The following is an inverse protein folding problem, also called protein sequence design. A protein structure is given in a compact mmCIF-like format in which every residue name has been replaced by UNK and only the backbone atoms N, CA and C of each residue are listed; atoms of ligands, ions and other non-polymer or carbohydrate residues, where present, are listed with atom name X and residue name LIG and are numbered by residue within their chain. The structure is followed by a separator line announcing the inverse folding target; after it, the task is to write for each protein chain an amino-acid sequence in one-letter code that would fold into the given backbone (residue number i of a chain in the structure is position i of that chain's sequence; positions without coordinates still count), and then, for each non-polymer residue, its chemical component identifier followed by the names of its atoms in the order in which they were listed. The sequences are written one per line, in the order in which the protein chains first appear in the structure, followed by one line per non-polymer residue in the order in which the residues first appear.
data_IF_970163517865
#
_entry.id   IF_970163517865
#
_cell.length_a   1.000
_cell.length_b   1.000
_cell.length_c   1.000
_cell.angle_alpha   90.00
_cell.angle_beta   90.00
_cell.angle_gamma   90.00
#
_symmetry.space_group_name_H-M   'P 1'
#
loop_
_entity.id
_entity.type
_entity.pdbx_description
1 polymer ?
#
# COMPACT_ATOMS: atom_id res chain seq x y z
N UNK A 1 -20.10 -15.41 -18.28
CA UNK A 1 -19.11 -14.68 -17.23
C UNK A 1 -17.38 -15.10 -17.11
N UNK A 2 -16.66 -15.05 -18.47
CA UNK A 2 -15.35 -15.53 -19.08
C UNK A 2 -14.79 -15.53 -18.12
N UNK A 3 -14.15 -17.07 -17.63
CA UNK A 3 -13.12 -17.32 -16.62
C UNK A 3 -11.82 -17.02 -17.59
N UNK A 4 -11.27 -16.45 -17.88
CA UNK A 4 -9.71 -16.15 -18.56
C UNK A 4 -9.10 -16.68 -17.47
N UNK A 5 -8.21 -18.24 -17.80
CA UNK A 5 -7.33 -18.27 -17.09
C UNK A 5 -5.72 -17.42 -17.33
N UNK A 6 -5.79 -16.86 -16.54
CA UNK A 6 -4.63 -15.69 -16.23
C UNK A 6 -3.17 -16.09 -16.43
N UNK A 7 -2.33 -16.10 -17.49
CA UNK A 7 -0.84 -17.12 -17.52
C UNK A 7 0.04 -16.45 -17.04
N UNK A 8 0.78 -16.78 -16.16
CA UNK A 8 1.97 -15.61 -15.36
C UNK A 8 3.27 -15.76 -16.28
N UNK A 9 3.91 -15.24 -16.37
CA UNK A 9 5.14 -14.83 -16.83
C UNK A 9 6.53 -14.84 -16.12
N UNK A 10 7.08 -15.86 -15.58
CA UNK A 10 8.44 -14.84 -14.95
C UNK A 10 9.54 -14.20 -15.51
N UNK A 11 9.95 -13.14 -15.03
CA UNK A 11 10.32 -11.73 -15.71
C UNK A 11 11.72 -11.94 -14.71
N UNK A 12 13.00 -10.91 -14.82
CA UNK A 12 14.14 -11.33 -14.02
C UNK A 12 14.29 -11.09 -13.04
N UNK A 13 12.83 -10.15 -12.12
CA UNK A 13 12.60 -9.99 -11.02
C UNK A 13 12.26 -10.81 -10.34
N UNK A 14 12.13 -11.27 -9.26
CA UNK A 14 11.58 -12.49 -8.16
C UNK A 14 10.05 -13.11 -8.61
N UNK A 15 9.37 -12.20 -9.45
CA UNK A 15 8.15 -12.27 -9.72
C UNK A 15 7.40 -12.38 -10.95
N UNK A 16 5.88 -13.35 -10.06
CA UNK A 16 5.53 -13.58 -11.16
C UNK A 16 4.51 -12.58 -11.80
N UNK A 17 4.39 -12.02 -13.51
CA UNK A 17 3.63 -11.21 -13.50
C UNK A 17 2.53 -11.31 -14.56
N UNK A 18 1.12 -11.37 -14.11
CA UNK A 18 0.84 -11.42 -15.57
C UNK A 18 0.75 -10.87 -16.72
N UNK A 19 1.09 -12.05 -17.57
CA UNK A 19 1.35 -11.70 -19.48
C UNK A 19 1.18 -10.14 -19.57
N UNK A 20 -0.24 -9.78 -19.60
CA UNK A 20 -0.51 -8.72 -20.14
C UNK A 20 0.23 -6.91 -19.52
N UNK A 21 0.95 -7.62 -18.57
CA UNK A 21 1.52 -6.26 -17.86
C UNK A 21 3.16 -6.80 -17.64
N UNK A 22 3.37 -7.60 -18.78
CA UNK A 22 5.25 -8.20 -19.00
C UNK A 22 5.88 -7.06 -19.54
N UNK A 23 5.68 -6.07 -19.95
CA UNK A 23 6.36 -4.78 -20.85
C UNK A 23 5.76 -3.81 -19.99
N UNK A 24 5.46 -3.69 -19.23
CA UNK A 24 5.05 -2.53 -18.26
C UNK A 24 5.76 -2.59 -16.60
N UNK A 25 6.29 -1.18 -16.39
CA UNK A 25 7.14 -1.00 -15.36
C UNK A 25 6.27 -1.42 -14.17
N UNK A 26 6.94 -2.29 -12.83
CA UNK A 26 6.42 -2.38 -11.72
C UNK A 26 6.00 -0.92 -10.86
N UNK A 27 4.83 -1.74 -9.82
CA UNK A 27 4.42 -0.52 -9.74
C UNK A 27 4.89 -0.18 -7.83
N UNK A 28 5.41 -1.41 -7.39
CA UNK A 28 6.01 -1.55 -5.80
C UNK A 28 7.24 -2.35 -6.23
N UNK A 29 8.08 -2.14 -6.34
CA UNK A 29 9.47 -2.51 -6.16
C UNK A 29 10.35 -2.66 -4.17
N UNK A 30 10.34 -3.30 -3.88
CA UNK A 30 10.51 -3.64 -2.40
C UNK A 30 12.24 -4.40 -2.66
N UNK A 31 13.31 -4.55 -2.07
CA UNK A 31 14.86 -4.92 -2.38
C UNK A 31 15.17 -4.65 -0.51
N UNK A 32 15.54 -6.16 0.02
CA UNK A 32 16.49 -6.28 1.26
C UNK A 32 15.79 -5.65 2.42
N UNK A 33 14.23 -5.54 2.30
CA UNK A 33 13.74 -4.72 3.14
C UNK A 33 13.60 -5.78 4.60
N UNK A 34 13.38 -5.18 5.58
CA UNK A 34 14.08 -5.59 7.25
C UNK A 34 13.97 -4.50 8.33
N UNK A 35 13.40 -5.10 9.54
CA UNK A 35 13.46 -3.92 10.78
C UNK A 35 13.52 -4.61 11.51
N UNK A 36 14.43 -3.90 12.59
CA UNK A 36 14.48 -4.79 14.43
C UNK A 36 13.74 -3.95 14.92
N UNK A 37 13.14 -4.80 16.02
CA UNK A 37 12.82 -4.51 17.57
C UNK A 37 13.49 -4.57 18.53
N UNK A 38 14.31 -3.85 19.10
CA UNK A 38 15.08 -3.94 20.49
C UNK A 38 15.45 -4.98 20.11
N UNK A 39 16.31 -4.96 18.85
CA UNK A 39 17.02 -6.38 19.20
C UNK A 39 17.04 -7.67 18.37
N UNK A 40 15.43 -7.74 18.17
CA UNK A 40 15.13 -9.00 17.36
C UNK A 40 15.26 -8.36 16.32
N UNK A 41 14.77 -8.87 15.05
CA UNK A 41 15.06 -9.17 13.79
C UNK A 41 13.35 -9.49 13.37
N UNK A 42 12.40 -8.77 13.06
CA UNK A 42 11.09 -9.22 12.57
C UNK A 42 10.45 -9.40 11.45
N UNK A 43 11.63 -8.17 10.23
CA UNK A 43 11.49 -8.51 8.55
C UNK A 43 13.33 -8.65 8.54
N UNK A 44 13.18 -9.72 7.89
CA UNK A 44 14.66 -10.25 7.10
C UNK A 44 14.51 -10.09 5.58
N UNK A 45 15.45 -9.34 4.89
CA UNK A 45 15.50 -9.52 3.67
C UNK A 45 14.47 -9.29 2.23
N UNK A 46 13.12 -9.15 3.07
CA UNK A 46 12.05 -9.24 2.03
C UNK A 46 12.23 -8.62 0.73
N UNK A 47 12.00 -9.48 -0.11
CA UNK A 47 11.44 -8.98 -1.23
C UNK A 47 10.37 -9.16 -2.82
N UNK A 48 10.28 -8.26 -3.02
CA UNK A 48 8.83 -8.41 -3.74
C UNK A 48 8.80 -7.43 -4.97
N UNK A 49 8.27 -7.52 -5.94
CA UNK A 49 7.84 -6.46 -6.83
C UNK A 49 5.73 -7.31 -7.47
N UNK A 50 5.60 -5.70 -7.58
CA UNK A 50 4.58 -6.33 -7.94
C UNK A 50 4.24 -5.20 -9.49
N UNK A 51 3.40 -5.94 -10.43
CA UNK A 51 2.75 -5.32 -11.51
C UNK A 51 1.82 -4.71 -11.61
N UNK A 52 1.21 -3.44 -12.14
CA UNK A 52 -0.10 -2.90 -11.47
C UNK A 52 -1.45 -3.24 -11.69
N UNK A 53 -1.36 -4.66 -12.58
CA UNK A 53 -2.96 -4.92 -12.33
C UNK A 53 -2.70 -6.93 -11.23
N UNK A 54 -1.34 -6.81 -10.31
CA UNK A 54 -1.33 -8.35 -9.72
C UNK A 54 -1.52 -7.74 -8.86
N UNK A 55 -2.29 -9.42 -8.22
CA UNK A 55 -2.45 -9.36 -7.24
C UNK A 55 -1.97 -10.45 -6.24
N UNK A 56 -1.40 -9.96 -5.08
CA UNK A 56 -0.35 -10.93 -4.31
C UNK A 56 -0.61 -11.35 -3.30
N UNK A 57 -0.20 -12.52 -2.59
CA UNK A 57 -0.69 -12.93 -1.34
C UNK A 57 0.28 -12.90 -0.34
N UNK A 58 0.54 -12.53 1.10
CA UNK A 58 1.91 -12.95 2.00
C UNK A 58 0.76 -13.82 2.85
N UNK A 59 1.16 -15.10 3.08
CA UNK A 59 1.37 -15.75 3.65
C UNK A 59 2.05 -16.48 4.47
N UNK A 60 2.00 -17.06 5.67
CA UNK A 60 2.98 -17.58 6.39
C UNK A 60 2.44 -17.86 8.10
N UNK A 61 2.78 -18.06 9.05
CA UNK A 61 2.11 -18.47 10.34
C UNK A 61 2.05 -16.88 10.99
N UNK A 62 1.69 -17.34 12.42
CA UNK A 62 1.57 -15.82 13.16
C UNK A 62 2.70 -15.94 13.63
N UNK A 63 2.90 -14.40 13.88
CA UNK A 63 4.47 -14.01 14.21
C UNK A 63 5.69 -13.85 12.83
N UNK A 64 5.11 -14.74 11.87
CA UNK A 64 6.51 -14.45 10.83
C UNK A 64 6.45 -13.14 10.49
N UNK A 65 6.00 -12.26 10.29
CA UNK A 65 6.02 -10.30 10.23
C UNK A 65 5.31 -9.85 8.90
N UNK A 66 4.53 -10.84 8.94
CA UNK A 66 2.90 -10.63 7.84
C UNK A 66 2.93 -9.06 8.07
N UNK A 67 2.34 -8.86 9.02
CA UNK A 67 1.91 -7.41 9.33
C UNK A 67 3.04 -6.44 9.54
N UNK A 68 4.02 -7.33 9.76
CA UNK A 68 5.29 -6.04 9.93
C UNK A 68 5.23 -6.01 8.39
N UNK A 69 5.49 -6.16 7.54
CA UNK A 69 5.08 -5.85 5.99
C UNK A 69 4.88 -5.02 5.66
N UNK A 70 3.77 -4.95 6.02
CA UNK A 70 1.93 -4.25 5.61
C UNK A 70 3.00 -2.38 6.83
N UNK A 71 3.21 -2.90 7.31
CA UNK A 71 3.16 -1.52 8.58
C UNK A 71 4.55 -0.89 7.98
N UNK A 72 5.85 -1.60 7.33
CA UNK A 72 6.50 -1.23 6.62
C UNK A 72 6.34 -0.62 4.85
N UNK A 73 5.52 -1.27 4.53
CA UNK A 73 4.81 -0.79 3.36
C UNK A 73 3.96 0.45 3.31
N UNK A 74 3.41 0.49 4.65
CA UNK A 74 2.86 1.85 4.71
C UNK A 74 2.97 2.87 5.39
N UNK A 75 4.43 2.69 5.61
CA UNK A 75 5.01 4.16 6.47
C UNK A 75 4.64 4.01 7.98
N UNK A 76 3.86 3.21 8.59
CA UNK A 76 3.42 2.73 10.18
C UNK A 76 4.77 2.81 10.65
N UNK A 77 5.83 2.32 10.25
CA UNK A 77 7.54 1.96 10.86
C UNK A 77 8.20 2.62 9.39
N UNK A 78 9.47 2.89 9.54
CA UNK A 78 10.44 3.04 9.22
C UNK A 78 11.35 1.72 8.56
N UNK A 79 11.62 1.22 7.71
CA UNK A 79 12.37 -0.03 7.56
C UNK A 79 14.01 0.62 8.16
N UNK A 80 14.22 -0.48 8.96
CA UNK A 80 16.26 -0.07 9.12
C UNK A 80 16.88 -0.60 7.97
N UNK A 81 16.64 -1.24 6.97
CA UNK A 81 17.58 -1.56 5.94
C UNK A 81 16.73 -1.87 4.54
N UNK A 82 16.86 -1.72 3.20
CA UNK A 82 16.09 -1.99 2.25
C UNK A 82 15.50 -1.01 1.69
N UNK A 83 14.78 -1.14 0.37
CA UNK A 83 14.88 -0.16 -0.27
C UNK A 83 13.13 -0.05 -0.73
N UNK A 84 12.18 0.78 -0.49
CA UNK A 84 10.90 0.41 -1.22
C UNK A 84 10.53 1.63 -2.15
N UNK A 85 10.54 1.14 -3.40
CA UNK A 85 9.51 1.72 -4.69
C UNK A 85 8.59 1.74 -4.85
N UNK A 86 7.84 3.21 -5.18
CA UNK A 86 6.38 2.96 -5.63
C UNK A 86 6.38 3.59 -6.49
N UNK A 87 6.07 2.97 -7.89
CA UNK A 87 6.26 3.63 -9.26
C UNK A 87 7.35 4.08 -9.77
N UNK A 88 8.74 3.70 -9.25
CA UNK A 88 10.01 3.82 -9.62
C UNK A 88 10.85 5.05 -8.96
N UNK A 89 9.81 5.74 -7.51
CA UNK A 89 10.56 6.28 -6.80
C UNK A 89 10.18 6.10 -5.55
N UNK A 90 11.78 5.98 -5.27
CA UNK A 90 11.72 5.41 -3.65
C UNK A 90 11.00 6.34 -2.40
N UNK A 91 10.25 5.69 -1.71
CA UNK A 91 9.62 6.15 -0.80
C UNK A 91 10.35 6.92 0.36
N UNK A 92 11.70 6.30 0.99
CA UNK A 92 12.74 6.63 1.94
C UNK A 92 12.24 7.99 2.53
N UNK A 93 11.98 8.03 3.57
CA UNK A 93 11.57 9.34 4.58
C UNK A 93 9.95 10.02 4.39
N UNK A 94 9.35 9.38 3.48
CA UNK A 94 7.87 10.35 2.96
C UNK A 94 7.10 9.41 4.73
N UNK A 95 5.97 10.16 5.07
CA UNK A 95 5.69 9.84 6.33
C UNK A 95 3.92 8.96 5.57
N UNK A 96 3.20 8.31 6.59
CA UNK A 96 2.04 7.69 6.11
C UNK A 96 1.05 8.44 5.58
N UNK A 97 0.99 9.49 5.68
CA UNK A 97 -0.36 10.83 4.66
C UNK A 97 1.12 10.45 3.53
N UNK A 98 1.64 10.95 2.95
CA UNK A 98 2.77 11.13 1.68
C UNK A 98 2.55 9.76 0.96
N UNK A 99 2.94 8.61 1.80
CA UNK A 99 2.71 7.21 1.01
C UNK A 99 1.27 7.18 0.15
N UNK A 100 0.54 7.61 1.48
CA UNK A 100 -1.18 7.58 0.82
C UNK A 100 -1.37 7.96 -0.07
N UNK A 101 -1.16 9.31 -0.36
CA UNK A 101 -1.20 9.99 -1.40
C UNK A 101 -0.90 10.23 -2.84
N UNK A 102 0.55 9.16 -2.74
CA UNK A 102 1.43 8.54 -3.79
C UNK A 102 0.73 7.54 -4.32
N UNK A 103 -0.31 6.78 -3.51
CA UNK A 103 -1.27 6.02 -3.81
C UNK A 103 -0.75 4.05 -3.19
N UNK A 104 -0.57 4.31 -1.61
CA UNK A 104 -0.66 3.13 -1.13
C UNK A 104 -1.69 3.41 -0.25
N UNK A 105 -2.65 2.60 -0.25
CA UNK A 105 -4.19 2.34 0.39
C UNK A 105 -3.42 0.88 1.52
N UNK A 106 -4.34 1.22 2.43
CA UNK A 106 -4.60 0.06 3.45
C UNK A 106 -5.99 -0.25 4.22
N UNK A 107 -6.23 -0.75 3.96
CA UNK A 107 -7.59 -1.36 4.70
C UNK A 107 -7.34 -1.80 6.03
N UNK A 108 -8.33 -1.70 7.21
CA UNK A 108 -7.98 -2.16 8.31
C UNK A 108 -8.77 -3.65 8.73
N UNK A 109 -7.86 -4.01 9.52
CA UNK A 109 -8.80 -5.76 9.53
C UNK A 109 -10.13 -5.70 10.37
N UNK A 110 -10.27 -4.83 11.14
CA UNK A 110 -11.91 -4.44 11.76
C UNK A 110 -11.76 -3.07 10.97
N UNK A 111 -13.21 -3.33 9.93
CA UNK A 111 -14.18 -2.17 9.18
C UNK A 111 -14.47 -1.26 10.56
N UNK A 112 -13.86 0.06 10.51
CA UNK A 112 -14.58 1.31 11.40
C UNK A 112 -15.43 1.75 10.62
N UNK A 113 -16.87 1.61 10.56
CA UNK A 113 -17.21 2.12 9.88
C UNK A 113 -18.28 3.35 10.64
N UNK A 114 -18.72 4.42 10.44
CA UNK A 114 -19.44 5.44 11.16
C UNK A 114 -20.95 5.00 11.03
N UNK A 115 -21.06 4.20 11.58
CA UNK A 115 -22.75 3.71 12.47
C UNK A 115 -23.73 4.80 12.27
N UNK A 116 -23.43 5.93 12.60
CA UNK A 116 -24.80 7.00 12.30
C UNK A 116 -24.89 7.41 11.12
N UNK A 117 -23.73 7.32 10.06
CA UNK A 117 -24.07 7.46 8.41
C UNK A 117 -24.91 6.75 7.58
N UNK A 118 -24.80 6.88 6.89
CA UNK A 118 -25.53 6.14 5.52
C UNK A 118 -24.05 5.46 4.47
N UNK A 119 -24.74 4.69 4.33
CA UNK A 119 -23.46 3.84 3.55
C UNK A 119 -22.65 4.93 2.60
N UNK A 120 -23.62 5.74 1.80
CA UNK A 120 -22.82 6.69 0.76
C UNK A 120 -21.78 7.60 1.47
N UNK A 121 -22.74 7.88 2.91
CA UNK A 121 -21.77 8.92 3.34
C UNK A 121 -20.43 8.37 3.81
N UNK A 122 -20.40 7.23 4.43
CA UNK A 122 -18.86 6.11 4.41
C UNK A 122 -18.61 6.23 3.21
N UNK A 123 -18.50 6.15 2.21
CA UNK A 123 -18.15 6.13 0.63
C UNK A 123 -17.21 7.51 0.44
N UNK A 124 -18.02 8.53 0.66
CA UNK A 124 -17.68 9.86 1.01
C UNK A 124 -16.64 10.43 1.53
N UNK A 125 -16.52 9.39 2.82
CA UNK A 125 -15.61 9.88 3.84
C UNK A 125 -13.81 9.87 3.02
N UNK A 126 -13.72 8.53 2.28
CA UNK A 126 -13.09 7.62 1.46
C UNK A 126 -12.32 8.96 0.87
N UNK A 127 -13.13 9.57 0.26
CA UNK A 127 -12.85 10.80 -0.87
C UNK A 127 -12.06 11.83 -0.47
N UNK A 128 -12.00 11.80 0.95
CA UNK A 128 -11.32 13.09 1.76
C UNK A 128 -10.46 13.60 1.62
N UNK A 129 -9.39 13.07 0.41
CA UNK A 129 -8.34 13.25 0.04
C UNK A 129 -8.48 14.32 -1.39
N UNK A 130 -9.84 14.52 -2.03
CA UNK A 130 -10.23 14.73 -2.92
C UNK A 130 -11.10 16.20 -2.82
N UNK A 131 -11.29 16.60 -1.37
CA UNK A 131 -11.98 17.67 -0.65
C UNK A 131 -11.35 18.80 -0.38
N UNK A 132 -11.03 20.09 -1.61
CA UNK A 132 -10.10 21.31 -1.33
C UNK A 132 -11.70 22.19 -0.83
N UNK A 133 -10.79 22.48 0.63
CA UNK A 133 -11.89 23.77 1.16
C UNK A 133 -10.40 25.18 1.86
N UNK A 134 -10.86 25.95 2.05
CA UNK A 134 -9.81 27.12 2.50
C UNK A 134 -10.53 27.34 3.16
N UNK A 135 -9.44 27.70 4.32
CA UNK A 135 -9.95 28.17 5.78
C UNK A 135 -11.12 28.98 5.98
N UNK A 136 -11.17 30.30 5.42
CA UNK A 136 -12.24 31.43 5.49
C UNK A 136 -13.38 30.51 4.76
N UNK A 137 -13.69 29.60 3.99
CA UNK A 137 -14.65 28.84 3.22
C UNK A 137 -15.18 28.22 4.57
N UNK A 138 -14.47 27.17 5.44
CA UNK A 138 -15.10 26.54 6.19
C UNK A 138 -15.22 27.09 7.63
N UNK A 139 -14.68 28.29 7.90
CA UNK A 139 -15.04 28.96 9.01
C UNK A 139 -16.42 29.87 8.69
N UNK A 140 -16.49 30.56 7.93
CA UNK A 140 -17.78 31.38 7.55
C UNK A 140 -18.54 29.83 6.91
N UNK A 141 -18.70 28.91 6.78
CA UNK A 141 -19.59 28.28 6.38
C UNK A 141 -20.22 29.06 4.90
N UNK A 142 -19.21 29.14 4.22
CA UNK A 142 -19.34 29.90 2.91
C UNK A 142 -20.50 28.95 1.86
N UNK A 143 -21.30 29.30 1.21
CA UNK A 143 -22.09 28.29 0.29
C UNK A 143 -21.16 28.24 -0.43
N UNK A 144 -20.62 26.61 -1.22
CA UNK A 144 -20.21 26.67 -2.91
C UNK A 144 -21.04 26.67 -3.71
#
# INVERSE_FOLDING_TARGET
MSNKNIKLVQLPSPNFVPERDKDKPLVLEVSHLGIDFGGLTAVNEFNIGMSPTEISGLIGPNGAGKTTVFNLLTKVYEPTRGTILLDGKDTHGMNTIQVNQAGIARTFQNIRLFDKLTVEDNVKIGLHNNIHYHMPTGVFRLPK
#
